data_IF_960941860531
#
_entry.id   IF_960941860531
#
_cell.length_a   1.000
_cell.length_b   1.000
_cell.length_c   1.000
_cell.angle_alpha   90.00
_cell.angle_beta   90.00
_cell.angle_gamma   90.00
#
_symmetry.space_group_name_H-M   'P 1'
#
loop_
_entity.id
_entity.type
_entity.pdbx_description
1 polymer ?
#
# COMPACT_ATOMS: atom_id res chain seq x y z
N UNK A 1 -7.79 -12.24 17.74
CA UNK A 1 -7.99 -10.79 17.75
C UNK A 1 -7.46 -10.10 19.11
N UNK A 2 -6.80 -8.92 18.73
CA UNK A 2 -6.56 -8.15 19.74
C UNK A 2 -6.68 -6.62 19.55
N UNK A 3 -7.42 -5.91 20.58
CA UNK A 3 -7.94 -4.86 19.81
C UNK A 3 -7.10 -3.74 20.93
N UNK A 4 -6.31 -2.54 20.40
CA UNK A 4 -6.07 -1.56 21.33
C UNK A 4 -6.90 -0.41 20.57
N UNK A 5 -7.39 0.27 21.97
CA UNK A 5 -8.61 0.97 21.83
C UNK A 5 -7.90 2.38 21.55
N UNK A 6 -6.20 2.67 22.37
CA UNK A 6 -5.65 3.78 22.60
C UNK A 6 -5.33 3.79 21.16
N UNK A 7 -4.69 3.42 20.59
CA UNK A 7 -4.16 3.13 18.98
C UNK A 7 -5.79 3.36 17.62
N UNK A 8 -6.41 2.78 18.25
CA UNK A 8 -7.89 2.47 17.45
C UNK A 8 -7.40 1.16 16.29
N UNK A 9 -6.40 0.12 16.70
CA UNK A 9 -6.20 -0.90 15.89
C UNK A 9 -6.67 -1.94 16.67
N UNK A 10 -7.06 -3.06 15.67
CA UNK A 10 -7.30 -4.22 15.96
C UNK A 10 -6.45 -5.34 14.89
N UNK A 11 -5.19 -5.44 15.03
CA UNK A 11 -4.86 -6.82 14.74
C UNK A 11 -5.44 -8.19 15.02
N UNK A 12 -5.80 -8.80 13.74
CA UNK A 12 -6.10 -10.31 13.52
C UNK A 12 -5.50 -10.83 13.35
N UNK A 13 -5.14 -12.15 13.47
CA UNK A 13 -4.73 -13.26 12.77
C UNK A 13 -5.06 -14.76 13.08
N UNK A 14 -5.84 -15.47 11.98
CA UNK A 14 -6.16 -16.57 12.14
C UNK A 14 -5.04 -17.63 12.70
N UNK A 15 -4.90 -18.27 13.40
CA UNK A 15 -3.94 -19.43 13.69
C UNK A 15 -4.58 -20.60 14.20
N UNK A 16 -3.86 -21.52 13.53
CA UNK A 16 -4.81 -23.11 13.41
C UNK A 16 -3.28 -23.99 14.36
N UNK A 17 -4.21 -24.40 15.42
CA UNK A 17 -3.09 -25.20 16.50
C UNK A 17 -3.25 -26.61 16.82
N UNK A 18 -2.84 -27.17 16.31
CA UNK A 18 -2.80 -29.03 16.59
C UNK A 18 -3.32 -29.18 18.15
N UNK A 19 -4.07 -29.77 18.25
CA UNK A 19 -4.57 -30.30 19.58
C UNK A 19 -4.36 -31.91 19.64
N UNK A 20 -4.25 -31.95 20.70
CA UNK A 20 -4.30 -34.10 20.45
C UNK A 20 -5.35 -34.64 21.77
N UNK A 21 -6.06 -35.65 21.75
CA UNK A 21 -6.67 -36.09 22.17
C UNK A 21 -8.69 -35.61 21.93
N UNK A 22 -9.59 -36.03 22.96
CA UNK A 22 -10.98 -35.46 22.60
C UNK A 22 -11.55 -34.10 23.16
N UNK A 23 -12.16 -33.34 22.67
CA UNK A 23 -12.96 -32.46 23.27
C UNK A 23 -11.82 -31.23 22.97
N UNK A 24 -12.86 -30.16 22.32
CA UNK A 24 -11.67 -29.07 22.68
C UNK A 24 -11.75 -27.80 23.79
N UNK A 25 -10.61 -28.28 24.95
CA UNK A 25 -10.42 -27.52 25.77
C UNK A 25 -9.66 -26.36 26.01
N UNK A 26 -10.22 -25.14 25.85
CA UNK A 26 -9.05 -24.21 25.64
C UNK A 26 -8.29 -23.91 26.64
N UNK A 27 -9.07 -23.90 27.58
CA UNK A 27 -8.16 -23.26 28.80
C UNK A 27 -6.64 -24.57 29.15
N UNK A 28 -6.97 -25.95 28.41
CA UNK A 28 -5.67 -26.00 28.46
C UNK A 28 -4.43 -25.93 27.63
N UNK A 29 -4.67 -25.21 26.24
CA UNK A 29 -4.04 -24.47 25.56
C UNK A 29 -3.25 -23.37 25.69
N UNK A 30 -3.75 -22.60 27.30
CA UNK A 30 -4.01 -21.36 27.97
C UNK A 30 -2.37 -20.76 27.34
N UNK A 31 -1.47 -21.85 28.09
CA UNK A 31 0.09 -20.97 27.95
C UNK A 31 0.61 -21.03 26.54
N UNK A 32 0.19 -21.77 25.56
CA UNK A 32 0.73 -22.11 24.30
C UNK A 32 -0.41 -20.85 23.23
N UNK A 33 -1.57 -20.69 23.74
CA UNK A 33 -2.33 -19.25 23.18
C UNK A 33 -1.54 -18.27 23.82
N UNK A 34 -1.25 -17.92 25.00
CA UNK A 34 -0.44 -17.14 26.30
C UNK A 34 0.77 -16.42 25.02
N UNK A 35 1.88 -17.89 24.74
CA UNK A 35 2.92 -17.75 23.70
C UNK A 35 2.39 -16.78 22.67
N UNK A 36 1.42 -17.90 21.67
CA UNK A 36 0.98 -17.00 20.22
C UNK A 36 0.62 -15.59 20.71
N UNK A 37 0.28 -15.19 21.89
CA UNK A 37 -0.75 -13.43 21.71
C UNK A 37 0.69 -13.32 21.79
N UNK A 38 1.39 -13.58 22.32
CA UNK A 38 3.01 -12.72 22.72
C UNK A 38 3.65 -12.48 21.36
N UNK A 39 3.66 -13.33 20.74
CA UNK A 39 4.20 -13.64 19.48
C UNK A 39 3.70 -12.92 19.00
N UNK A 40 2.42 -12.51 18.74
CA UNK A 40 1.90 -12.20 17.56
C UNK A 40 2.08 -10.21 18.13
N UNK A 41 1.97 -9.74 19.11
CA UNK A 41 1.88 -8.83 19.19
C UNK A 41 3.07 -8.14 19.40
N UNK A 42 4.61 -9.12 19.42
CA UNK A 42 5.61 -8.63 18.77
C UNK A 42 5.90 -8.34 17.41
N UNK A 43 5.64 -9.70 16.73
CA UNK A 43 5.32 -9.98 15.41
C UNK A 43 4.54 -8.40 14.78
N UNK A 44 3.61 -7.98 15.07
CA UNK A 44 2.78 -6.53 14.51
C UNK A 44 3.07 -5.40 15.20
N UNK A 45 4.21 -5.57 16.25
CA UNK A 45 4.84 -3.87 16.87
C UNK A 45 4.96 -3.35 16.02
N UNK A 46 4.59 -1.73 15.39
CA UNK A 46 5.41 -1.08 14.49
C UNK A 46 7.11 -0.66 14.42
N UNK A 47 7.38 -1.29 13.86
CA UNK A 47 8.73 -1.26 13.40
C UNK A 47 9.06 -2.31 13.83
N UNK A 48 9.03 -3.49 14.20
CA UNK A 48 9.68 -4.91 14.20
C UNK A 48 9.71 -5.58 13.05
N UNK A 49 8.77 -5.64 11.54
CA UNK A 49 8.74 -5.99 10.73
C UNK A 49 9.08 -5.23 9.58
N UNK A 50 9.98 -4.52 8.14
CA UNK A 50 9.41 -4.17 7.36
C UNK A 50 8.29 -4.84 6.42
N UNK A 51 7.20 -3.77 6.88
CA UNK A 51 6.08 -3.77 5.81
C UNK A 51 6.34 -3.49 4.68
N UNK A 52 5.23 -3.94 3.54
CA UNK A 52 5.33 -3.39 2.35
C UNK A 52 5.30 -1.68 2.12
N UNK A 53 4.28 -1.43 3.17
CA UNK A 53 4.50 0.03 3.30
C UNK A 53 5.72 0.81 3.42
N UNK A 54 6.19 0.10 4.15
CA UNK A 54 7.68 0.40 4.76
C UNK A 54 8.73 0.62 3.03
N UNK A 55 8.41 -0.50 2.51
CA UNK A 55 9.03 -0.47 1.36
C UNK A 55 8.60 0.57 0.52
N UNK A 56 7.43 0.51 -0.03
CA UNK A 56 6.90 1.53 -1.08
C UNK A 56 7.42 2.84 -0.18
N UNK A 57 7.33 3.11 0.70
CA UNK A 57 7.94 4.65 1.07
C UNK A 57 9.06 4.87 1.23
N UNK A 58 9.85 3.70 1.43
CA UNK A 58 11.56 4.04 0.95
C UNK A 58 11.46 3.92 -0.77
N UNK A 59 10.97 3.23 -1.61
CA UNK A 59 10.89 3.25 -2.75
C UNK A 59 11.16 4.52 -3.76
N UNK A 60 9.60 5.10 -3.05
CA UNK A 60 8.65 6.47 -2.95
C UNK A 60 9.67 7.54 -2.76
N UNK A 61 10.77 7.71 -1.45
CA UNK A 61 11.26 8.74 -1.20
C UNK A 61 12.68 8.45 -1.59
N UNK A 62 12.84 7.23 -2.08
CA UNK A 62 14.42 6.82 -2.99
C UNK A 62 14.27 7.17 -4.76
N UNK A 63 13.03 7.20 -4.95
CA UNK A 63 13.26 7.07 -6.54
C UNK A 63 12.45 8.51 -7.29
N UNK A 64 11.94 8.91 -6.18
CA UNK A 64 10.80 10.43 -6.69
C UNK A 64 11.86 11.30 -6.91
N UNK A 65 12.17 11.92 -8.11
CA UNK A 65 12.58 13.15 -8.26
C UNK A 65 12.54 14.07 -7.30
N UNK A 66 13.66 14.86 -7.07
CA UNK A 66 13.00 16.35 -6.37
C UNK A 66 11.59 16.96 -6.68
N UNK A 67 10.83 17.24 -6.01
CA UNK A 67 9.94 18.22 -6.21
C UNK A 67 8.57 17.47 -6.92
N UNK A 68 8.54 16.33 -7.51
CA UNK A 68 7.48 15.40 -7.87
C UNK A 68 7.04 15.00 -6.56
N UNK A 69 5.77 14.45 -7.54
CA UNK A 69 4.65 14.25 -5.99
C UNK A 69 4.70 12.66 -5.78
N UNK A 70 4.53 12.27 -4.54
CA UNK A 70 4.37 10.98 -4.03
C UNK A 70 2.55 10.98 -3.56
N UNK A 71 1.94 10.39 -3.86
CA UNK A 71 0.26 10.22 -3.71
C UNK A 71 0.10 8.94 -2.77
N UNK A 72 -0.09 8.91 -1.30
CA UNK A 72 -0.85 7.94 -0.45
C UNK A 72 -2.53 7.98 -0.73
N UNK A 73 -3.23 7.05 -1.04
CA UNK A 73 -4.40 6.90 -0.90
C UNK A 73 -4.53 6.25 0.72
N UNK A 74 -5.19 7.13 1.49
CA UNK A 74 -5.48 7.14 3.12
C UNK A 74 -7.04 6.37 2.70
N UNK A 75 -7.38 4.99 3.27
CA UNK A 75 -9.06 4.80 3.07
C UNK A 75 -9.49 5.55 4.68
N UNK A 76 -10.79 5.72 4.40
CA UNK A 76 -11.47 6.30 5.55
C UNK A 76 -11.55 5.46 6.54
N UNK A 77 -11.35 5.51 7.66
CA UNK A 77 -11.46 4.38 8.91
C UNK A 77 -12.94 4.82 9.32
N UNK A 78 -13.41 3.84 8.96
CA UNK A 78 -14.83 3.32 9.69
C UNK A 78 -16.26 3.98 9.03
N UNK A 79 -15.80 3.82 7.99
CA UNK A 79 -17.19 4.59 6.71
C UNK A 79 -18.59 3.83 6.97
N UNK A 80 -19.59 4.16 7.36
CA UNK A 80 -21.24 3.20 7.82
C UNK A 80 -21.07 2.40 6.49
N UNK A 81 -22.12 1.38 6.43
CA UNK A 81 -22.00 0.61 5.38
C UNK A 81 -22.92 1.53 4.12
N UNK A 82 -23.83 2.30 4.63
CA UNK A 82 -24.57 3.08 3.69
C UNK A 82 -23.92 4.53 2.53
N UNK A 83 -22.33 4.50 3.07
CA UNK A 83 -21.09 5.34 2.88
C UNK A 83 -19.90 4.79 1.91
N UNK A 84 -20.16 3.10 2.18
CA UNK A 84 -19.08 2.38 1.53
C UNK A 84 -18.96 2.54 -0.06
N UNK A 85 -20.32 2.49 -0.95
CA UNK A 85 -20.23 2.97 -2.52
C UNK A 85 -20.06 4.53 -2.71
N UNK A 86 -19.89 5.44 -1.78
CA UNK A 86 -19.14 6.89 -2.12
C UNK A 86 -18.29 6.49 -1.82
N UNK A 87 -17.80 5.82 -2.80
CA UNK A 87 -16.11 6.46 -2.78
C UNK A 87 -15.18 7.58 -2.62
N UNK A 88 -14.35 7.08 -1.67
CA UNK A 88 -13.50 8.62 -1.03
C UNK A 88 -12.50 8.24 -0.05
N UNK A 89 -11.56 7.49 -0.32
CA UNK A 89 -10.25 7.72 0.90
C UNK A 89 -9.76 8.91 0.37
N UNK A 90 -9.17 9.80 1.44
CA UNK A 90 -7.89 10.81 1.37
C UNK A 90 -7.23 10.26 0.15
N UNK A 91 -6.74 11.59 -0.86
CA UNK A 91 -5.39 11.41 -1.47
C UNK A 91 -4.69 11.98 -0.77
N UNK A 92 -3.32 12.05 -0.30
CA UNK A 92 -2.40 13.01 0.71
C UNK A 92 -1.30 12.77 -0.33
N UNK A 93 -0.68 13.95 -1.11
CA UNK A 93 0.19 14.21 -1.48
C UNK A 93 1.50 14.66 -1.00
N UNK A 94 2.79 14.66 -1.02
CA UNK A 94 3.68 14.47 -0.77
C UNK A 94 4.78 14.89 -1.35
N UNK A 95 5.39 16.57 -1.31
CA UNK A 95 6.78 16.44 -2.29
C UNK A 95 7.99 16.57 -0.94
N UNK A 96 9.22 15.92 -1.31
CA UNK A 96 10.46 15.97 -0.64
C UNK A 96 10.98 17.39 -0.92
N UNK A 97 10.94 17.89 0.41
CA UNK A 97 11.86 19.42 0.14
C UNK A 97 12.99 19.75 0.05
N UNK A 98 13.57 20.76 -0.14
CA UNK A 98 15.25 20.84 -0.54
C UNK A 98 16.01 20.84 0.75
N UNK A 99 15.21 21.32 1.72
CA UNK A 99 16.37 20.65 2.75
C UNK A 99 16.17 19.27 3.47
N UNK A 100 14.97 18.92 3.09
CA UNK A 100 14.46 17.36 3.86
C UNK A 100 15.77 15.90 2.66
N UNK A 101 16.21 15.51 3.91
CA UNK A 101 16.92 14.30 3.45
C UNK A 101 15.58 13.00 2.88
N UNK A 102 16.55 12.04 2.44
CA UNK A 102 15.31 11.00 2.01
C UNK A 102 14.80 10.53 3.32
N UNK A 103 16.08 9.74 3.88
CA UNK A 103 15.41 9.24 5.24
C UNK A 103 14.18 9.89 5.70
N UNK A 104 14.41 11.05 6.23
CA UNK A 104 13.31 11.85 6.39
C UNK A 104 12.36 11.94 5.86
N UNK A 105 12.06 11.91 4.82
CA UNK A 105 10.91 12.22 3.83
C UNK A 105 10.51 10.81 3.79
N UNK A 106 11.06 9.41 3.34
CA UNK A 106 10.37 8.51 4.04
C UNK A 106 9.54 8.15 5.10
N UNK A 107 10.24 8.48 6.27
CA UNK A 107 9.85 8.87 7.57
C UNK A 107 8.20 9.45 7.92
N UNK A 108 8.42 10.49 6.54
CA UNK A 108 7.12 11.50 6.95
C UNK A 108 6.07 10.70 5.99
N UNK A 109 6.60 9.98 5.19
CA UNK A 109 5.31 9.29 4.21
C UNK A 109 4.91 7.95 5.10
N UNK A 110 5.98 7.43 5.94
CA UNK A 110 5.59 6.40 6.60
C UNK A 110 4.57 5.91 7.53
N UNK A 111 4.77 7.41 8.31
CA UNK A 111 4.07 8.38 9.21
C UNK A 111 2.58 8.44 8.88
N UNK A 112 2.48 9.46 7.64
CA UNK A 112 0.95 9.54 7.45
C UNK A 112 1.17 10.98 7.32
N UNK A 113 2.01 12.09 8.40
CA UNK A 113 1.83 13.25 8.50
C UNK A 113 1.92 14.26 7.58
N UNK A 114 1.52 15.56 7.81
CA UNK A 114 1.71 16.95 7.83
C UNK A 114 2.22 16.64 5.64
N UNK A 115 1.07 16.10 5.15
CA UNK A 115 0.98 15.97 3.95
C UNK A 115 0.95 17.56 3.38
N UNK A 116 1.37 17.13 1.65
CA UNK A 116 1.45 18.99 1.28
C UNK A 116 0.10 19.52 0.17
N UNK A 117 -0.73 18.77 0.10
CA UNK A 117 -1.78 18.99 0.03
C UNK A 117 -2.72 17.15 0.41
N UNK A 118 -4.14 17.50 0.28
CA UNK A 118 -5.01 16.51 0.74
C UNK A 118 -6.68 16.54 -0.26
N UNK A 119 -7.06 15.83 -1.00
CA UNK A 119 -7.61 16.15 -1.50
C UNK A 119 -9.32 14.61 -1.25
N UNK A 120 -9.87 15.11 -1.16
CA UNK A 120 -10.87 13.57 -0.76
C UNK A 120 -11.83 13.24 -2.09
N UNK A 121 -11.88 11.79 -2.07
CA UNK A 121 -13.11 11.61 -3.38
C UNK A 121 -12.39 11.40 -4.72
N UNK A 122 -11.10 11.43 -4.47
CA UNK A 122 -10.21 12.02 -6.15
C UNK A 122 -9.16 10.96 -5.85
N UNK A 123 -8.83 10.30 -7.01
CA UNK A 123 -8.01 9.37 -7.17
C UNK A 123 -6.82 10.18 -7.54
N UNK A 124 -5.60 9.52 -7.28
CA UNK A 124 -4.31 10.11 -7.80
C UNK A 124 -4.31 10.90 -9.65
N UNK A 125 -4.08 11.80 -9.83
CA UNK A 125 -3.89 12.92 -10.69
C UNK A 125 -2.96 12.14 -10.92
N UNK A 126 -2.49 11.35 -11.98
CA UNK A 126 -1.63 10.59 -12.78
C UNK A 126 -1.56 11.28 -13.94
N UNK A 127 -0.64 12.31 -14.49
CA UNK A 127 -1.06 12.37 -16.22
C UNK A 127 -0.24 11.92 -16.89
N UNK A 128 -1.00 11.52 -17.83
CA UNK A 128 -0.59 11.23 -19.10
C UNK A 128 0.87 11.13 -19.64
N UNK A 129 1.08 9.95 -20.29
CA UNK A 129 2.90 9.91 -20.08
C UNK A 129 3.82 9.94 -18.75
N UNK A 130 3.11 10.02 -17.87
CA UNK A 130 3.71 9.69 -16.34
C UNK A 130 4.50 8.34 -16.29
N UNK A 131 5.55 8.09 -16.03
CA UNK A 131 6.42 7.21 -15.05
C UNK A 131 6.38 6.59 -14.15
N UNK A 132 5.45 6.15 -13.59
CA UNK A 132 5.25 5.75 -12.38
C UNK A 132 5.57 4.08 -12.10
N UNK A 133 5.69 4.14 -10.27
CA UNK A 133 5.96 3.17 -9.40
C UNK A 133 4.97 3.08 -8.56
N UNK A 134 3.68 1.98 -8.80
CA UNK A 134 3.01 1.79 -8.11
C UNK A 134 2.47 0.72 -7.03
N UNK A 135 2.38 0.84 -5.82
CA UNK A 135 2.47 -0.01 -4.56
C UNK A 135 1.04 -0.20 -3.90
N UNK A 136 0.47 -1.13 -4.84
CA UNK A 136 -1.42 -1.69 -4.31
C UNK A 136 -1.45 -2.73 -2.82
N UNK A 137 -2.52 -2.48 -2.64
CA UNK A 137 -2.56 -3.72 -1.93
C UNK A 137 -3.35 -4.60 -2.33
N UNK A 138 -4.83 -3.76 -2.87
CA UNK A 138 -5.88 -4.12 -4.58
C UNK A 138 -5.36 -3.43 -5.32
N UNK A 139 -5.65 -3.84 -6.57
CA UNK A 139 -5.21 -3.28 -8.15
C UNK A 139 -6.80 -2.45 -8.37
N UNK A 140 -6.90 -1.68 -7.16
CA UNK A 140 -8.32 -1.16 -7.13
C UNK A 140 -8.43 0.13 -8.25
N UNK A 141 -7.18 0.96 -8.34
CA UNK A 141 -7.38 2.24 -9.47
C UNK A 141 -7.94 1.47 -10.51
N UNK A 142 -8.32 2.50 -11.11
CA UNK A 142 -8.68 2.26 -12.59
C UNK A 142 -7.62 2.36 -13.23
N UNK A 143 -6.77 1.19 -13.53
CA UNK A 143 -5.68 1.59 -14.64
C UNK A 143 -5.61 3.07 -15.67
N UNK A 144 -4.71 3.50 -15.80
CA UNK A 144 -4.59 4.86 -16.53
C UNK A 144 -5.58 4.64 -17.92
N UNK A 145 -6.89 5.33 -18.21
CA UNK A 145 -7.72 4.79 -18.85
C UNK A 145 -7.12 5.31 -20.22
N UNK A 146 -6.19 4.13 -21.08
CA UNK A 146 -5.86 4.28 -22.32
C UNK A 146 -6.55 3.56 -23.15
N UNK A 147 -7.86 2.92 -22.57
CA UNK A 147 -8.85 2.25 -23.55
C UNK A 147 -10.49 1.77 -23.23
N UNK A 148 -10.83 2.88 -23.78
CA UNK A 148 -12.40 2.56 -24.56
C UNK A 148 -12.01 3.26 -25.61
N UNK A 149 -12.45 2.93 -26.52
CA UNK A 149 -13.00 3.63 -28.09
C UNK A 149 -12.73 4.75 -28.57
N UNK A 150 -11.83 4.68 -29.48
CA UNK A 150 -11.90 5.80 -30.84
C UNK A 150 -13.14 5.75 -31.30
N UNK A 151 -14.23 6.87 -30.78
CA UNK A 151 -15.42 6.82 -31.64
C UNK A 151 -15.12 7.18 -33.23
N UNK A 152 -15.32 6.00 -33.99
CA UNK A 152 -14.98 5.88 -35.40
C UNK A 152 -14.91 7.22 -36.56
N UNK A 153 -14.08 7.72 -36.06
CA UNK A 153 -12.92 8.80 -36.75
C UNK A 153 -11.53 7.76 -36.89
N UNK A 154 -11.08 7.05 -37.71
CA UNK A 154 -9.97 6.13 -37.69
C UNK A 154 -8.78 6.90 -37.69
N UNK A 155 -8.32 7.57 -36.69
CA UNK A 155 -6.72 8.30 -36.35
C UNK A 155 -6.30 6.86 -35.14
N UNK A 156 -5.22 6.35 -35.47
CA UNK A 156 -4.03 5.53 -34.77
C UNK A 156 -3.79 6.02 -33.65
N UNK A 157 -4.44 6.76 -32.45
CA UNK A 157 -3.50 7.15 -31.55
C UNK A 157 -3.12 6.86 -30.08
N UNK A 158 -1.90 5.63 -30.42
CA UNK A 158 -1.70 5.13 -29.25
C UNK A 158 -1.47 6.29 -27.98
N UNK A 159 -2.93 6.09 -27.06
CA UNK A 159 -3.03 7.14 -26.20
C UNK A 159 -1.41 7.39 -24.91
N UNK A 160 -1.05 8.17 -24.76
CA UNK A 160 0.32 8.08 -23.49
C UNK A 160 -0.46 8.03 -22.46
N UNK A 161 -0.65 6.52 -22.07
CA UNK A 161 -1.00 6.03 -20.78
C UNK A 161 0.13 6.26 -19.58
N UNK A 162 -0.01 6.10 -18.51
CA UNK A 162 0.95 6.20 -17.20
C UNK A 162 1.69 4.61 -17.32
N UNK A 163 2.88 4.92 -17.53
CA UNK A 163 3.78 3.80 -17.76
C UNK A 163 4.48 3.57 -16.80
N UNK A 164 5.72 2.40 -16.56
CA UNK A 164 6.60 2.43 -15.42
C UNK A 164 6.18 1.05 -14.49
N UNK A 165 6.14 1.04 -13.38
CA UNK A 165 5.79 -0.38 -12.54
C UNK A 165 5.28 -0.72 -11.50
N UNK A 166 4.32 -1.71 -11.66
CA UNK A 166 3.49 -1.90 -10.53
C UNK A 166 3.38 -3.16 -9.84
N UNK A 167 3.23 -3.24 -8.33
CA UNK A 167 3.28 -4.37 -7.35
C UNK A 167 2.02 -4.06 -6.76
N UNK A 168 1.25 -5.36 -6.80
CA UNK A 168 0.06 -5.82 -5.88
C UNK A 168 -0.36 -6.78 -5.22
N UNK A 169 -0.88 -7.02 -4.36
CA UNK A 169 -1.09 -7.97 -3.57
C UNK A 169 -2.00 -8.78 -4.03
N UNK A 170 -3.48 -8.03 -4.42
CA UNK A 170 -4.49 -8.68 -5.06
C UNK A 170 -4.92 -8.24 -6.40
N UNK A 171 -5.66 -9.08 -7.30
CA UNK A 171 -5.99 -8.65 -8.58
C UNK A 171 -7.06 -7.66 -8.42
N UNK A 172 -7.16 -6.97 -9.76
CA UNK A 172 -8.06 -5.46 -10.03
C UNK A 172 -7.86 -4.95 -11.16
N UNK A 173 -8.67 -4.03 -11.33
CA UNK A 173 -8.86 -2.70 -12.36
C UNK A 173 -7.17 -2.71 -13.07
N UNK A 174 -6.31 -2.14 -12.20
CA UNK A 174 -5.16 -1.81 -12.25
C UNK A 174 -4.05 -2.92 -13.68
N UNK A 175 -4.65 -4.07 -13.21
CA UNK A 175 -3.93 -5.36 -14.14
C UNK A 175 -3.98 -5.09 -15.58
N UNK A 176 -5.06 -4.30 -16.33
CA UNK A 176 -5.28 -4.04 -17.48
C UNK A 176 -4.47 -2.83 -17.85
N UNK A 177 -4.04 -1.94 -17.00
CA UNK A 177 -3.01 -1.20 -17.41
C UNK A 177 -1.51 -1.62 -17.97
N UNK A 178 -0.71 -0.73 -18.82
CA UNK A 178 0.33 -1.19 -19.42
C UNK A 178 1.41 -1.52 -18.08
N UNK A 179 1.62 -1.39 -16.99
CA UNK A 179 2.67 -1.38 -15.83
C UNK A 179 3.05 -2.66 -15.97
N UNK A 180 5.08 -2.57 -16.10
CA UNK A 180 5.11 -3.94 -15.58
C UNK A 180 4.84 -4.22 -14.21
N UNK A 181 4.45 -5.77 -13.99
CA UNK A 181 4.59 -6.23 -12.74
C UNK A 181 5.84 -6.70 -12.37
N UNK A 182 5.88 -5.69 -11.00
CA UNK A 182 7.48 -6.54 -9.89
C UNK A 182 6.57 -7.27 -9.06
N UNK A 183 7.50 -8.04 -8.75
CA UNK A 183 6.89 -9.19 -6.98
C UNK A 183 7.58 -8.11 -5.66
N UNK A 184 6.98 -8.86 -4.93
CA UNK A 184 7.86 -8.30 -3.52
C UNK A 184 9.42 -8.73 -3.84
N UNK A 185 9.79 -9.97 -4.19
CA UNK A 185 11.05 -10.29 -4.40
C UNK A 185 11.89 -9.49 -5.30
N UNK A 186 11.46 -8.81 -6.09
CA UNK A 186 11.98 -8.17 -7.20
C UNK A 186 12.08 -6.89 -6.07
N UNK A 187 11.28 -6.09 -5.19
CA UNK A 187 11.69 -4.67 -4.86
C UNK A 187 12.47 -5.02 -3.49
N UNK A 188 12.35 -6.43 -3.29
CA UNK A 188 13.74 -6.52 -1.96
C UNK A 188 14.96 -6.45 -2.46
N UNK A 189 15.08 -7.59 -3.68
CA UNK A 189 16.38 -7.41 -4.44
C UNK A 189 16.93 -5.86 -4.96
N UNK A 190 16.43 -5.14 -5.07
CA UNK A 190 17.03 -3.83 -5.12
C UNK A 190 17.15 -3.33 -3.83
N UNK A 191 16.78 -3.81 -2.95
CA UNK A 191 17.29 -3.13 -2.05
C UNK A 191 19.35 -3.88 -1.32
N UNK A 192 19.23 -5.26 -1.87
CA UNK A 192 20.03 -6.23 -1.85
C UNK A 192 21.32 -5.38 -1.78
N UNK A 193 22.43 -5.06 -0.39
CA UNK A 193 23.69 -4.43 -0.50
C UNK A 193 24.55 -4.43 -1.87
N UNK A 194 25.00 -3.56 -2.75
CA UNK A 194 25.38 -3.97 -3.77
C UNK A 194 27.05 -4.77 -3.54
N UNK A 195 27.12 -5.32 -4.37
CA UNK A 195 28.19 -6.11 -4.12
C UNK A 195 29.78 -5.39 -4.78
N UNK A 196 30.25 -4.73 -3.85
CA UNK A 196 31.65 -3.94 -4.70
C UNK A 196 32.33 -4.95 -4.98
#
# INVERSE_FOLDING_TARGET
MTVDLAARRAPWTDATLGGEGGGHHVWRYRRRLAALGRDLADAYRPGTRVTLWDLACWHAAARTREGAPVHVRVPQPFAPPERRDAGGGATHTYRRRPDESVARFAERLREGWSPDAVERGAEPPLAPGTRAFCALVEADLPGPTGAYRAADDGVDGVADGVTGTAYRLFPGPYDAAAADRVTAGDLVAELAPRTV
#
